data_IF_195362938959
#
_entry.id   IF_195362938959
#
_cell.length_a   1.000
_cell.length_b   1.000
_cell.length_c   1.000
_cell.angle_alpha   90.00
_cell.angle_beta   90.00
_cell.angle_gamma   90.00
#
_symmetry.space_group_name_H-M   'P 1'
#
loop_
_entity.id
_entity.type
_entity.pdbx_description
1 polymer ?
#
# COMPACT_ATOMS: atom_id res chain seq x y z
N UNK A 1 5.95 14.37 8.68
CA UNK A 1 4.88 12.96 8.81
C UNK A 1 5.51 12.07 7.69
N UNK A 2 5.35 11.37 8.12
CA UNK A 2 5.59 9.95 7.17
C UNK A 2 4.33 9.35 6.51
N UNK A 3 3.62 9.38 5.22
CA UNK A 3 2.95 8.72 5.09
C UNK A 3 3.13 7.40 4.75
N UNK A 4 1.61 6.51 5.17
CA UNK A 4 0.41 7.14 5.01
C UNK A 4 0.52 7.71 7.00
N UNK A 5 0.29 8.31 7.50
CA UNK A 5 -0.52 8.78 8.74
C UNK A 5 -1.88 7.81 9.46
N UNK A 6 -1.36 7.73 10.99
CA UNK A 6 -2.49 6.67 11.55
C UNK A 6 -4.17 7.22 10.69
N UNK A 7 -4.44 8.79 10.83
CA UNK A 7 -5.41 9.45 10.51
C UNK A 7 -6.05 9.07 9.70
N UNK A 8 -5.25 8.69 8.56
CA UNK A 8 -5.53 8.60 6.88
C UNK A 8 -6.27 6.83 7.00
N UNK A 9 -5.35 6.10 7.94
CA UNK A 9 -6.28 4.84 8.11
C UNK A 9 -7.89 4.77 8.49
N UNK A 10 -7.38 5.92 9.57
CA UNK A 10 -8.63 5.87 10.49
C UNK A 10 -9.88 6.46 9.44
N UNK A 11 -9.41 7.19 9.08
CA UNK A 11 -10.74 7.92 7.85
C UNK A 11 -11.40 6.89 6.91
N UNK A 12 -10.19 5.85 6.29
CA UNK A 12 -10.32 4.74 5.48
C UNK A 12 -11.79 3.80 5.96
N UNK A 13 -11.15 3.31 7.12
CA UNK A 13 -11.79 2.51 8.30
C UNK A 13 -13.02 3.02 8.24
N UNK A 14 -13.44 4.86 8.65
CA UNK A 14 -14.73 4.59 9.14
C UNK A 14 -15.88 4.89 7.60
N UNK A 15 -14.97 5.38 6.54
CA UNK A 15 -15.81 4.99 5.00
C UNK A 15 -16.18 3.50 4.78
N UNK A 16 -15.49 2.56 4.69
CA UNK A 16 -15.55 0.98 5.19
C UNK A 16 -17.01 1.02 5.45
N UNK A 17 -16.93 1.32 6.68
CA UNK A 17 -17.98 0.81 7.95
C UNK A 17 -17.43 -0.87 8.82
N UNK A 18 -15.93 0.11 8.87
CA UNK A 18 -15.15 -1.37 9.70
C UNK A 18 -14.27 -1.02 10.95
N UNK A 19 -14.08 -1.78 11.46
CA UNK A 19 -13.21 -1.87 12.64
C UNK A 19 -11.71 -1.99 12.34
N UNK A 20 -10.83 -1.48 13.01
CA UNK A 20 -9.60 -2.19 12.90
C UNK A 20 -8.92 -3.74 13.20
N UNK A 21 -9.85 -4.38 13.45
CA UNK A 21 -9.34 -5.51 14.27
C UNK A 21 -10.58 -6.56 13.24
N UNK A 22 -10.73 -5.85 11.92
CA UNK A 22 -12.24 -6.21 11.06
C UNK A 22 -11.05 -6.55 9.21
N UNK A 23 -10.15 -5.46 9.52
CA UNK A 23 -9.44 -5.88 8.58
C UNK A 23 -7.86 -5.84 8.49
N UNK A 24 -6.72 -6.96 7.38
CA UNK A 24 -5.93 -6.59 7.16
C UNK A 24 -5.41 -5.69 6.15
N UNK A 25 -4.82 -4.55 6.36
CA UNK A 25 -3.74 -4.11 5.28
C UNK A 25 -2.61 -4.76 4.01
N UNK A 26 -2.70 -4.72 3.23
CA UNK A 26 -1.29 -5.08 2.36
C UNK A 26 -0.67 -3.63 1.86
N UNK A 27 0.60 -3.47 1.56
CA UNK A 27 1.63 -2.83 1.53
C UNK A 27 1.85 -2.90 -0.34
N UNK A 28 0.98 -2.19 -0.68
CA UNK A 28 1.36 -2.81 -2.74
C UNK A 28 2.38 -1.78 -3.15
N UNK A 29 3.52 -2.11 -4.04
CA UNK A 29 4.65 -1.38 -4.51
C UNK A 29 4.50 -1.77 -5.91
N UNK A 30 3.92 -0.06 -6.71
CA UNK A 30 3.45 0.10 -8.15
C UNK A 30 5.14 0.58 -8.91
N UNK A 31 5.40 0.33 -10.18
CA UNK A 31 6.03 0.59 -11.06
C UNK A 31 5.87 1.76 -11.92
N UNK A 32 4.76 2.12 -11.92
CA UNK A 32 4.31 3.14 -12.61
C UNK A 32 4.03 4.29 -12.53
N UNK A 33 4.49 4.54 -11.26
CA UNK A 33 4.61 5.81 -10.37
C UNK A 33 5.98 6.71 -10.18
N UNK A 34 6.23 7.53 -9.11
CA UNK A 34 7.89 8.08 -9.17
C UNK A 34 8.26 6.96 -8.84
N UNK A 35 8.72 5.80 -9.07
CA UNK A 35 9.53 4.52 -8.96
C UNK A 35 10.40 4.92 -9.09
N UNK A 36 11.50 4.34 -8.27
CA UNK A 36 13.13 4.73 -8.00
C UNK A 36 13.60 3.09 -7.65
N UNK A 37 13.96 1.95 -8.38
CA UNK A 37 14.52 1.37 -8.14
C UNK A 37 15.83 1.02 -7.00
N UNK A 38 16.77 2.59 -7.31
CA UNK A 38 17.87 2.49 -6.04
C UNK A 38 16.93 2.86 -4.81
N UNK A 39 16.32 3.46 -4.69
CA UNK A 39 15.51 3.95 -3.27
C UNK A 39 14.84 2.89 -2.93
N UNK A 40 14.18 1.87 -3.75
CA UNK A 40 13.64 0.73 -3.46
C UNK A 40 14.09 -0.38 -2.98
N UNK A 41 15.47 -0.49 -3.46
CA UNK A 41 16.42 -1.73 -3.09
C UNK A 41 17.12 -0.77 -1.82
N UNK A 42 17.22 0.19 -0.96
CA UNK A 42 17.84 0.91 -0.21
C UNK A 42 16.79 1.33 1.24
N UNK A 43 15.54 0.68 0.95
CA UNK A 43 14.72 1.08 1.27
C UNK A 43 14.67 -0.08 2.60
N UNK A 44 14.12 0.91 4.34
CA UNK A 44 14.01 -0.38 5.06
C UNK A 44 12.64 -1.31 5.39
N UNK A 45 11.46 -0.27 4.28
CA UNK A 45 9.98 -1.21 4.12
C UNK A 45 10.47 -2.36 3.06
N UNK A 46 9.81 -2.81 3.65
CA UNK A 46 9.74 -4.26 2.18
C UNK A 46 7.97 -4.57 2.01
N UNK A 47 7.29 -4.01 0.54
CA UNK A 47 6.42 -4.45 0.21
C UNK A 47 5.73 -5.58 0.87
N UNK A 48 4.41 -5.86 1.13
CA UNK A 48 4.07 -7.46 1.07
C UNK A 48 3.76 -8.19 -0.88
N UNK A 49 3.75 -6.97 -1.88
CA UNK A 49 3.72 -7.55 -2.77
C UNK A 49 4.18 -6.22 -3.91
N UNK A 50 4.57 -6.84 -5.05
CA UNK A 50 5.28 -5.77 -6.16
C UNK A 50 4.14 -5.76 -7.14
N UNK A 51 4.30 -5.12 -8.25
CA UNK A 51 3.29 -4.87 -9.80
C UNK A 51 4.14 -4.16 -10.56
N UNK A 52 3.70 -3.96 -11.93
CA UNK A 52 4.70 -3.53 -12.97
C UNK A 52 3.35 -2.29 -13.08
N UNK A 53 2.22 -2.28 -12.94
CA UNK A 53 0.90 -1.53 -12.94
C UNK A 53 -0.08 -2.12 -12.13
N UNK A 54 -1.33 -0.71 -11.48
CA UNK A 54 -2.49 -1.36 -11.30
C UNK A 54 -3.33 -2.22 -11.79
N UNK A 55 -3.25 -2.14 -13.22
CA UNK A 55 -3.68 -2.78 -14.18
C UNK A 55 -3.65 -4.38 -13.60
N UNK A 56 -2.34 -5.00 -12.78
CA UNK A 56 -2.00 -6.25 -12.91
C UNK A 56 -2.70 -6.69 -11.80
N UNK A 57 -3.16 -6.32 -11.01
CA UNK A 57 -4.11 -6.26 -9.24
C UNK A 57 -5.04 -6.97 -9.85
N UNK A 58 -6.01 -7.02 -10.63
CA UNK A 58 -7.61 -7.58 -11.36
C UNK A 58 -6.45 -9.13 -11.47
N UNK A 59 -5.59 -9.26 -12.05
CA UNK A 59 -4.77 -10.76 -12.24
C UNK A 59 -4.90 -11.73 -10.56
N UNK A 60 -5.25 -10.68 -9.62
CA UNK A 60 -5.00 -11.59 -8.34
C UNK A 60 -6.15 -11.69 -7.50
N UNK A 61 -7.32 -11.14 -7.86
CA UNK A 61 -8.13 -11.22 -6.99
C UNK A 61 -9.88 -11.53 -8.28
#
# INVERSE_FOLDING_TARGET
MRKPSRQIFELALKDLGKGPKDVAMKGILVKTGKYRADLAERSKVTPDLELESLANLALLI
#
